data_IF_672297577962
#
_entry.id   IF_672297577962
#
_cell.length_a   1.000
_cell.length_b   1.000
_cell.length_c   1.000
_cell.angle_alpha   90.00
_cell.angle_beta   90.00
_cell.angle_gamma   90.00
#
_symmetry.space_group_name_H-M   'P 1'
#
loop_
_entity.id
_entity.type
_entity.pdbx_description
1 polymer ?
#
# COMPACT_ATOMS: atom_id res chain seq x y z
N UNK A 1 2.48 3.20 3.18
CA UNK A 1 0.99 2.81 2.62
C UNK A 1 -0.01 3.62 3.09
N UNK A 2 -1.00 4.11 2.25
CA UNK A 2 -2.01 5.48 2.98
C UNK A 2 -3.18 4.90 3.57
N UNK A 3 -3.39 3.40 2.50
CA UNK A 3 -4.09 2.84 3.33
C UNK A 3 -4.27 1.05 3.59
N UNK A 4 -5.00 0.51 4.63
CA UNK A 4 -4.32 -0.75 4.83
C UNK A 4 -4.77 -1.82 3.55
N UNK A 5 -5.70 -1.88 2.66
CA UNK A 5 -6.19 -2.30 1.84
C UNK A 5 -6.13 -1.99 0.57
N UNK A 6 -5.81 -1.17 0.11
CA UNK A 6 -6.42 -0.63 -1.20
C UNK A 6 -4.77 0.55 -1.21
N UNK A 7 -4.03 -0.37 -2.88
CA UNK A 7 -2.84 0.15 -3.20
C UNK A 7 -3.39 1.42 -4.24
N UNK A 8 -2.91 2.72 -3.95
CA UNK A 8 -3.58 3.83 -4.23
C UNK A 8 -4.85 4.38 -4.10
N UNK A 9 -4.92 5.52 -3.45
CA UNK A 9 -5.87 5.88 -3.29
C UNK A 9 -5.96 7.78 -4.27
N UNK A 10 -7.35 7.65 -4.66
CA UNK A 10 -7.82 9.01 -5.75
C UNK A 10 -7.87 9.94 -4.32
N UNK A 11 -8.23 11.56 -4.88
CA UNK A 11 -8.23 12.47 -4.50
C UNK A 11 -9.13 13.16 -5.15
N UNK A 12 -10.20 13.76 -4.71
CA UNK A 12 -10.58 15.20 -5.11
C UNK A 12 -10.64 16.18 -4.06
N UNK A 13 -10.46 17.26 -4.41
CA UNK A 13 -10.26 18.16 -3.34
C UNK A 13 -11.18 19.86 -3.77
N UNK A 14 -12.16 20.50 -2.85
CA UNK A 14 -13.01 21.21 -2.88
C UNK A 14 -12.75 22.75 -1.73
N UNK A 15 -11.97 23.85 -2.37
CA UNK A 15 -11.99 24.96 -1.20
C UNK A 15 -12.91 26.51 -1.42
N UNK A 16 -13.06 26.59 -0.78
CA UNK A 16 -14.17 27.97 -1.02
C UNK A 16 -14.94 28.60 0.40
N UNK A 17 -15.55 29.89 0.32
CA UNK A 17 -16.23 30.14 1.16
C UNK A 17 -16.88 28.85 2.19
N UNK A 18 -16.92 29.26 3.48
CA UNK A 18 -17.40 28.03 4.44
C UNK A 18 -19.12 28.25 4.34
N UNK A 19 -19.58 29.38 4.33
CA UNK A 19 -20.79 29.80 4.04
C UNK A 19 -21.48 28.98 2.75
N UNK A 20 -20.59 28.95 1.73
CA UNK A 20 -21.05 28.12 0.38
C UNK A 20 -20.84 26.78 0.52
N UNK A 21 -20.12 26.36 1.65
CA UNK A 21 -20.09 25.08 1.55
C UNK A 21 -21.46 24.09 1.33
N UNK A 22 -21.42 23.36 0.75
CA UNK A 22 -22.54 22.18 0.89
C UNK A 22 -21.04 20.73 0.29
N UNK A 23 -21.92 19.53 0.56
CA UNK A 23 -21.27 18.82 -0.39
C UNK A 23 -21.65 18.16 -1.42
N UNK A 24 -23.21 18.53 -1.96
CA UNK A 24 -23.49 18.90 -2.82
C UNK A 24 -23.17 20.11 -3.69
N UNK A 25 -22.71 21.16 -3.51
CA UNK A 25 -22.05 22.32 -4.42
C UNK A 25 -20.95 21.38 -4.66
N UNK A 26 -19.77 21.10 -3.82
CA UNK A 26 -18.20 20.43 -4.23
C UNK A 26 -18.64 19.66 -5.25
N UNK A 27 -19.37 18.37 -4.95
CA UNK A 27 -19.25 17.41 -5.99
C UNK A 27 -19.82 17.88 -7.31
N UNK A 28 -21.39 18.52 -7.43
CA UNK A 28 -21.40 19.15 -8.48
C UNK A 28 -20.50 20.20 -9.26
N UNK A 29 -19.45 20.55 -8.10
CA UNK A 29 -18.29 21.49 -8.92
C UNK A 29 -17.48 20.74 -9.39
N UNK A 30 -16.91 19.36 -9.24
CA UNK A 30 -16.10 18.62 -10.05
C UNK A 30 -16.47 17.78 -10.78
N UNK A 31 -17.99 17.37 -10.58
CA UNK A 31 -18.88 16.96 -12.26
C UNK A 31 -19.40 17.54 -13.27
N UNK A 32 -19.20 19.29 -12.82
CA UNK A 32 -19.11 20.12 -14.06
C UNK A 32 -18.41 20.00 -15.10
N UNK A 33 -16.89 19.90 -14.75
CA UNK A 33 -15.71 19.74 -15.26
C UNK A 33 -15.88 18.36 -16.44
N UNK A 34 -16.96 17.51 -16.58
CA UNK A 34 -17.49 16.67 -17.83
C UNK A 34 -17.25 18.09 -19.29
N UNK A 35 -17.42 19.22 -18.80
CA UNK A 35 -17.91 19.86 -20.46
C UNK A 35 -16.61 19.76 -20.67
N UNK A 36 -15.18 19.78 -20.16
CA UNK A 36 -13.88 19.92 -20.34
C UNK A 36 -13.14 18.17 -21.34
N UNK A 37 -14.37 17.46 -20.99
CA UNK A 37 -13.69 15.72 -20.99
C UNK A 37 -14.72 15.70 -22.92
N UNK A 38 -13.68 15.12 -23.11
CA UNK A 38 -13.99 14.22 -25.08
C UNK A 38 -13.72 12.93 -24.41
N UNK A 39 -14.60 12.26 -24.46
CA UNK A 39 -14.77 10.58 -23.96
C UNK A 39 -13.93 9.93 -25.54
N UNK A 40 -14.29 10.15 -26.58
CA UNK A 40 -13.95 9.62 -28.20
C UNK A 40 -12.31 9.27 -27.73
N UNK A 41 -11.78 10.71 -27.61
CA UNK A 41 -10.20 10.97 -27.79
C UNK A 41 -9.37 10.72 -26.32
N UNK A 42 -9.88 10.58 -24.98
CA UNK A 42 -9.96 10.11 -23.75
C UNK A 42 -8.82 11.48 -23.29
N UNK A 43 -9.31 12.98 -24.29
CA UNK A 43 -8.49 14.38 -23.76
C UNK A 43 -9.27 15.14 -22.87
N UNK A 44 -8.63 15.89 -22.60
CA UNK A 44 -9.63 17.08 -21.48
C UNK A 44 -8.78 18.61 -22.03
N UNK A 45 -9.57 19.40 -22.59
CA UNK A 45 -9.25 20.76 -23.09
C UNK A 45 -9.13 21.66 -21.76
N UNK A 46 -8.84 20.96 -20.74
CA UNK A 46 -8.49 21.91 -19.52
C UNK A 46 -8.34 20.71 -17.99
N UNK A 47 -9.05 21.46 -17.26
CA UNK A 47 -8.39 19.76 -15.88
C UNK A 47 -10.62 19.97 -15.82
N UNK A 48 -10.26 18.17 -15.65
CA UNK A 48 -10.73 17.65 -15.47
C UNK A 48 -10.98 16.34 -14.55
N UNK A 49 -10.08 16.47 -14.13
CA UNK A 49 -8.99 14.85 -12.93
C UNK A 49 -10.52 14.65 -12.08
N UNK A 50 -11.02 15.47 -11.49
CA UNK A 50 -12.19 15.54 -9.79
C UNK A 50 -13.33 15.09 -11.08
N UNK A 51 -13.89 14.88 -12.49
CA UNK A 51 -14.94 14.68 -12.85
C UNK A 51 -14.23 13.05 -13.17
N UNK A 52 -13.29 12.63 -13.69
CA UNK A 52 -12.58 11.58 -14.10
C UNK A 52 -12.68 10.56 -12.87
N UNK A 53 -12.12 11.01 -11.83
CA UNK A 53 -12.09 10.18 -10.29
C UNK A 53 -13.49 10.12 -10.09
N UNK A 54 -14.79 11.17 -10.17
CA UNK A 54 -15.79 10.83 -9.84
C UNK A 54 -16.50 9.83 -10.92
N UNK A 55 -16.15 9.38 -11.64
CA UNK A 55 -17.07 8.33 -12.90
C UNK A 55 -16.00 7.08 -13.37
N UNK A 56 -14.81 7.17 -12.26
CA UNK A 56 -13.91 6.07 -12.66
C UNK A 56 -14.92 4.43 -11.97
N UNK A 57 -15.03 3.72 -13.14
CA UNK A 57 -15.19 2.75 -13.08
C UNK A 57 -15.09 1.67 -11.80
N UNK A 58 -13.60 1.44 -10.90
CA UNK A 58 -12.75 0.49 -10.37
C UNK A 58 -13.35 1.41 -9.24
N UNK A 59 -13.41 2.20 -8.95
CA UNK A 59 -13.52 2.95 -7.89
C UNK A 59 -15.15 2.79 -6.92
N UNK A 60 -15.03 2.24 -5.85
CA UNK A 60 -15.99 1.87 -5.56
C UNK A 60 -16.33 1.72 -3.91
N UNK A 61 -14.69 2.50 -3.06
CA UNK A 61 -15.39 3.10 -1.71
C UNK A 61 -15.07 4.64 -1.74
N UNK A 62 -15.34 5.26 -0.85
CA UNK A 62 -15.46 6.93 -0.61
C UNK A 62 -15.19 7.21 0.73
N UNK A 63 -14.87 7.99 0.95
CA UNK A 63 -14.69 8.76 2.19
C UNK A 63 -14.27 10.09 2.33
N UNK A 64 -15.05 10.88 3.02
CA UNK A 64 -15.01 12.47 2.99
C UNK A 64 -14.95 12.99 4.19
N UNK A 65 -14.31 14.09 4.16
CA UNK A 65 -13.80 14.90 5.14
C UNK A 65 -14.08 16.45 5.17
N UNK A 66 -14.68 17.57 6.24
CA UNK A 66 -14.61 18.60 5.51
C UNK A 66 -13.94 19.00 7.13
N UNK A 67 -12.98 20.65 6.49
CA UNK A 67 -12.20 21.46 7.76
C UNK A 67 -12.54 22.89 7.46
N UNK A 68 -13.27 23.41 8.68
CA UNK A 68 -13.24 24.92 8.46
C UNK A 68 -12.22 25.46 8.53
N UNK A 69 -11.87 26.82 8.15
CA UNK A 69 -10.50 27.19 7.93
C UNK A 69 -10.67 28.70 8.29
N UNK A 70 -9.92 29.28 9.03
CA UNK A 70 -10.00 30.99 8.96
C UNK A 70 -9.41 31.55 8.18
N UNK A 71 -8.68 31.36 7.14
CA UNK A 71 -7.95 32.21 6.05
C UNK A 71 -7.59 30.97 5.46
N UNK A 72 -7.52 30.81 4.15
CA UNK A 72 -6.75 29.76 3.06
C UNK A 72 -7.02 30.82 1.66
N UNK A 73 -5.36 31.08 1.36
CA UNK A 73 -5.00 32.04 0.74
C UNK A 73 -5.98 33.60 0.62
N UNK A 74 -6.32 33.74 -0.31
CA UNK A 74 -7.04 34.73 -0.54
C UNK A 74 -8.51 35.00 0.32
N UNK A 75 -9.15 34.33 0.45
CA UNK A 75 -10.37 33.28 1.29
C UNK A 75 -10.61 33.34 3.09
N UNK A 76 -10.81 34.41 3.62
CA UNK A 76 -11.52 34.77 5.04
C UNK A 76 -12.74 33.50 5.11
N UNK A 77 -13.17 32.87 6.78
CA UNK A 77 -13.65 32.05 6.57
C UNK A 77 -13.90 30.71 5.46
N UNK A 78 -12.83 30.18 5.42
CA UNK A 78 -12.87 29.21 4.49
C UNK A 78 -13.38 27.71 4.67
N UNK A 79 -13.59 26.62 3.66
CA UNK A 79 -14.02 25.41 4.27
C UNK A 79 -13.07 24.62 3.19
N UNK A 80 -12.32 23.85 3.90
CA UNK A 80 -11.52 22.43 2.60
C UNK A 80 -12.29 20.89 2.84
N UNK A 81 -12.58 20.57 1.68
CA UNK A 81 -13.59 19.35 1.61
C UNK A 81 -13.04 18.01 0.41
N UNK A 82 -12.51 17.43 1.46
CA UNK A 82 -11.34 16.22 0.67
C UNK A 82 -12.65 15.17 0.42
N UNK A 83 -12.15 14.39 -0.35
CA UNK A 83 -13.07 12.76 -0.81
C UNK A 83 -11.90 11.88 -1.47
N UNK A 84 -11.28 11.05 -0.69
CA UNK A 84 -10.11 10.02 -0.94
C UNK A 84 -11.60 8.91 -1.46
N UNK A 85 -10.79 8.27 -2.75
CA UNK A 85 -11.35 7.49 -3.08
C UNK A 85 -10.91 6.15 -3.68
N UNK A 86 -10.94 5.14 -3.78
CA UNK A 86 -9.87 3.45 -3.55
C UNK A 86 -11.32 2.44 -4.42
N UNK A 87 -10.31 1.74 -4.99
CA UNK A 87 -9.00 2.15 -5.80
C UNK A 87 -9.10 3.80 -6.12
N UNK A 88 -8.23 4.57 -6.35
CA UNK A 88 -8.20 6.12 -7.17
C UNK A 88 -8.18 5.36 -8.63
N UNK A 89 -8.27 6.60 -9.67
CA UNK A 89 -8.19 6.90 -10.90
C UNK A 89 -6.70 6.80 -11.21
N UNK A 90 -6.45 6.13 -12.61
CA UNK A 90 -5.28 6.05 -13.35
C UNK A 90 -5.86 6.65 -14.42
N UNK A 91 -5.26 8.08 -14.79
CA UNK A 91 -5.55 8.64 -15.63
C UNK A 91 -4.98 8.00 -17.10
N UNK A 92 -5.03 7.03 -17.16
CA UNK A 92 -4.31 6.35 -18.45
C UNK A 92 -5.22 5.79 -19.54
N UNK A 93 -6.43 5.65 -19.60
CA UNK A 93 -7.44 4.88 -19.73
C UNK A 93 -8.33 5.92 -19.70
N UNK A 94 -9.61 5.36 -20.24
CA UNK A 94 -10.86 6.48 -20.58
C UNK A 94 -11.62 5.92 -18.94
N UNK A 95 -11.97 6.63 -18.70
CA UNK A 95 -12.95 6.37 -16.87
C UNK A 95 -13.95 5.07 -16.88
N UNK A 96 -14.66 4.69 -18.33
CA UNK A 96 -15.28 3.86 -17.89
C UNK A 96 -15.57 3.16 -19.48
N UNK A 97 -15.50 1.72 -19.49
CA UNK A 97 -16.02 0.92 -20.62
C UNK A 97 -17.51 1.62 -21.53
N UNK A 98 -17.42 2.01 -22.67
CA UNK A 98 -18.89 2.40 -23.30
C UNK A 98 -19.28 0.87 -23.49
N UNK A 99 -20.90 0.99 -23.75
CA UNK A 99 -21.55 -0.06 -24.13
C UNK A 99 -22.43 0.10 -23.01
N UNK A 100 -23.54 -1.31 -23.34
CA UNK A 100 -24.80 -1.77 -23.13
C UNK A 100 -24.54 -1.52 -21.13
N UNK A 101 -25.44 -0.65 -20.16
CA UNK A 101 -25.45 -0.89 -19.18
C UNK A 101 -25.52 -2.18 -18.13
N UNK A 102 -24.64 -2.04 -17.39
CA UNK A 102 -24.22 -3.42 -16.90
C UNK A 102 -24.08 -4.84 -17.52
N UNK A 103 -23.74 -4.16 -18.51
CA UNK A 103 -22.96 -5.85 -19.72
C UNK A 103 -22.20 -6.35 -19.21
N UNK A 104 -20.93 -5.81 -18.43
CA UNK A 104 -19.50 -6.14 -17.95
C UNK A 104 -19.70 -6.53 -16.53
N UNK A 105 -20.87 -6.79 -15.83
CA UNK A 105 -20.70 -6.58 -14.15
C UNK A 105 -20.29 -7.91 -14.32
N UNK A 106 -19.30 -7.80 -13.12
CA UNK A 106 -19.30 -9.85 -12.91
C UNK A 106 -20.55 -10.52 -12.16
N UNK A 107 -20.10 -11.85 -12.33
CA UNK A 107 -21.80 -12.66 -12.39
C UNK A 107 -22.61 -12.56 -10.95
N UNK A 108 -21.52 -12.17 -10.07
CA UNK A 108 -22.22 -11.94 -8.66
C UNK A 108 -22.42 -10.80 -8.49
N UNK A 109 -22.73 -9.93 -9.27
CA UNK A 109 -23.28 -8.33 -9.04
C UNK A 109 -24.40 -8.68 -9.54
N UNK A 110 -25.47 -7.43 -8.81
CA UNK A 110 -26.46 -7.34 -9.52
C UNK A 110 -26.46 -5.45 -10.01
N UNK A 111 -27.22 -5.94 -10.92
CA UNK A 111 -27.66 -4.51 -11.87
C UNK A 111 -28.44 -3.62 -10.84
N UNK A 112 -28.15 -2.69 -10.29
CA UNK A 112 -29.31 -1.73 -9.50
C UNK A 112 -28.89 -0.57 -9.69
N UNK A 113 -29.62 0.16 -9.82
CA UNK A 113 -29.37 1.76 -10.57
C UNK A 113 -28.37 2.35 -11.25
N UNK A 114 -29.03 1.48 -12.60
CA UNK A 114 -27.79 1.28 -13.65
C UNK A 114 -25.70 1.12 -13.16
N UNK A 115 -25.67 0.71 -12.05
CA UNK A 115 -24.33 0.26 -11.43
C UNK A 115 -24.50 -1.17 -11.21
N UNK A 116 -23.40 -1.73 -11.32
CA UNK A 116 -23.03 -2.97 -10.36
C UNK A 116 -22.93 -2.62 -9.20
N UNK A 117 -24.30 -3.85 -8.53
CA UNK A 117 -23.64 -3.58 -6.91
C UNK A 117 -23.22 -4.95 -6.43
N UNK A 118 -22.84 -5.30 -5.01
CA UNK A 118 -22.34 -6.41 -4.67
C UNK A 118 -22.47 -6.35 -3.02
N UNK A 119 -22.93 -6.87 -2.59
CA UNK A 119 -23.67 -6.54 -1.12
C UNK A 119 -22.46 -6.35 -0.32
N UNK A 120 -21.37 -7.41 -0.70
CA UNK A 120 -19.80 -7.64 0.45
C UNK A 120 -19.13 -6.33 -0.35
N UNK A 121 -18.74 -5.84 -1.57
CA UNK A 121 -18.36 -4.55 -1.83
C UNK A 121 -18.69 -3.27 -1.61
N UNK A 122 -20.39 -3.20 -1.31
CA UNK A 122 -20.73 -2.06 -1.23
C UNK A 122 -20.82 -2.16 0.72
N UNK A 123 -20.63 -3.12 1.28
CA UNK A 123 -20.93 -2.63 2.43
C UNK A 123 -19.83 -1.49 3.37
N UNK A 124 -20.01 -0.41 3.96
CA UNK A 124 -19.58 0.31 4.96
C UNK A 124 -18.46 -0.88 5.47
N UNK A 125 -17.02 -0.24 5.80
CA UNK A 125 -16.09 -0.87 6.40
C UNK A 125 -15.94 0.43 7.24
N UNK A 126 -15.41 0.11 8.78
CA UNK A 126 -14.80 0.87 9.32
C UNK A 126 -13.48 -0.02 10.49
N UNK A 127 -12.82 0.84 10.10
CA UNK A 127 -11.38 0.47 10.51
C UNK A 127 -11.05 0.74 11.79
N UNK A 128 -11.57 -0.18 13.05
CA UNK A 128 -11.81 0.28 14.54
C UNK A 128 -9.54 0.42 14.90
N UNK A 129 -8.60 -0.20 14.31
CA UNK A 129 -7.72 -0.52 14.69
C UNK A 129 -6.74 0.10 13.66
N UNK A 130 -7.06 0.70 12.73
CA UNK A 130 -6.37 1.53 11.95
C UNK A 130 -5.62 2.46 12.15
N UNK A 131 -4.16 3.16 12.37
CA UNK A 131 -3.93 4.28 13.08
C UNK A 131 -2.70 4.75 11.96
N UNK A 132 -2.91 5.81 10.88
CA UNK A 132 -2.13 5.91 9.88
C UNK A 132 -1.03 6.78 10.89
N UNK A 133 0.27 6.43 10.34
CA UNK A 133 1.95 7.18 11.56
C UNK A 133 1.84 8.34 11.84
N UNK A 134 1.22 9.21 10.76
CA UNK A 134 0.93 11.13 11.04
C UNK A 134 0.09 11.22 11.69
N UNK A 135 -0.87 10.98 12.81
CA UNK A 135 -1.35 11.20 13.56
C UNK A 135 -1.04 10.97 15.12
N UNK A 136 -1.09 12.00 15.49
CA UNK A 136 -0.21 12.76 17.22
C UNK A 136 -1.31 13.38 17.69
N UNK A 137 -1.17 13.05 19.30
CA UNK A 137 -0.84 11.99 19.42
C UNK A 137 -1.32 10.70 19.02
N UNK A 138 -1.03 9.78 18.76
CA UNK A 138 -0.66 8.55 18.57
C UNK A 138 -2.01 7.71 19.60
N UNK A 139 -3.13 7.24 19.51
CA UNK A 139 -3.82 6.55 20.52
C UNK A 139 -2.94 5.41 20.76
N UNK A 140 -3.15 5.19 22.16
CA UNK A 140 -2.33 4.36 22.90
C UNK A 140 -3.78 2.97 22.38
N UNK A 141 -3.40 2.25 21.56
CA UNK A 141 -4.71 1.22 20.57
C UNK A 141 -3.92 -0.14 20.74
N UNK A 142 -4.58 -1.19 21.58
CA UNK A 142 -4.54 -2.56 21.93
C UNK A 142 -5.01 -3.32 21.13
N UNK A 143 -5.13 -3.71 19.68
CA UNK A 143 -5.64 -4.88 19.63
C UNK A 143 -5.44 -6.06 20.44
N UNK A 144 -6.40 -7.14 20.44
CA UNK A 144 -6.46 -8.34 21.27
C UNK A 144 -5.23 -9.21 21.35
N UNK A 145 -4.22 -9.10 20.10
CA UNK A 145 -3.25 -9.67 21.17
C UNK A 145 -2.21 -9.02 21.51
N UNK A 146 -2.09 -7.80 21.70
CA UNK A 146 -1.41 -6.71 22.73
C UNK A 146 -2.33 -6.70 23.72
N UNK A 147 -3.65 -6.68 23.96
CA UNK A 147 -4.30 -7.29 25.43
C UNK A 147 -4.21 -8.80 25.62
N UNK A 148 -3.98 -9.53 24.56
CA UNK A 148 -3.73 -10.52 25.55
C UNK A 148 -2.33 -10.95 25.83
N UNK A 149 -1.53 -10.35 25.26
CA UNK A 149 0.05 -10.18 25.82
C UNK A 149 -0.25 -9.42 27.15
N UNK A 150 -0.30 -8.36 27.47
CA UNK A 150 -0.45 -7.87 28.44
C UNK A 150 -1.22 -8.65 30.33
N UNK A 151 -2.40 -9.21 29.37
CA UNK A 151 -2.67 -10.17 30.63
C UNK A 151 -1.65 -11.19 31.00
N UNK A 152 -1.55 -11.81 29.55
CA UNK A 152 -0.45 -13.19 30.19
C UNK A 152 0.96 -12.27 31.14
N UNK A 153 1.47 -11.39 30.52
CA UNK A 153 2.89 -10.76 31.46
C UNK A 153 2.32 -10.37 32.71
N UNK A 154 0.90 -9.71 32.82
CA UNK A 154 0.58 -9.64 34.23
C UNK A 154 0.48 -11.05 34.78
N UNK A 155 -0.20 -11.61 34.40
CA UNK A 155 -0.41 -13.10 35.39
C UNK A 155 1.00 -13.44 35.53
N UNK A 156 1.65 -13.54 34.48
CA UNK A 156 3.26 -14.30 35.23
C UNK A 156 3.83 -13.50 35.97
N UNK A 157 3.81 -11.76 36.03
CA UNK A 157 4.78 -10.87 37.04
C UNK A 157 4.07 -11.78 38.37
N UNK A 158 2.57 -11.83 38.55
CA UNK A 158 1.50 -11.98 39.71
C UNK A 158 1.70 -13.29 40.33
N UNK A 159 2.22 -14.11 39.24
CA UNK A 159 2.78 -15.82 40.10
C UNK A 159 4.14 -15.63 40.71
N UNK A 160 5.05 -14.86 39.55
CA UNK A 160 6.34 -14.70 40.29
C UNK A 160 6.32 -14.28 41.52
N UNK A 161 6.20 -13.10 42.01
CA UNK A 161 5.49 -12.05 43.17
C UNK A 161 5.07 -13.39 44.11
N UNK A 162 3.78 -13.81 43.88
CA UNK A 162 3.50 -15.05 44.90
C UNK A 162 4.27 -16.04 45.29
N UNK A 163 5.15 -16.95 44.29
CA UNK A 163 5.79 -17.68 44.53
C UNK A 163 6.87 -16.71 45.72
N UNK A 164 7.92 -15.81 45.34
CA UNK A 164 8.55 -15.02 46.02
C UNK A 164 8.17 -14.95 47.48
N UNK A 165 6.85 -14.57 47.73
CA UNK A 165 6.11 -14.09 48.90
C UNK A 165 6.50 -15.56 49.66
N UNK A 166 5.77 -16.39 48.91
CA UNK A 166 5.40 -18.18 49.45
C UNK A 166 7.02 -18.40 50.04
N UNK A 167 8.45 -18.41 49.52
CA UNK A 167 9.51 -18.82 49.66
C UNK A 167 10.23 -17.64 50.93
N UNK A 168 9.68 -16.46 50.75
CA UNK A 168 10.05 -15.84 51.69
C UNK A 168 9.14 -15.83 53.21
N UNK A 169 7.74 -16.66 53.40
CA UNK A 169 7.17 -17.32 54.29
C UNK A 169 8.08 -18.63 55.09
N UNK A 170 8.23 -19.09 54.33
CA UNK A 170 9.13 -20.55 54.19
C UNK A 170 10.26 -20.32 55.03
N UNK A 171 11.17 -19.15 54.35
CA UNK A 171 12.46 -19.20 54.71
C UNK A 171 12.48 -17.47 55.10
N UNK A 172 12.28 -17.10 56.86
CA UNK A 172 12.48 -15.90 56.75
C UNK A 172 13.71 -15.04 56.42
N UNK A 173 15.13 -15.88 56.55
CA UNK A 173 16.19 -15.38 56.86
C UNK A 173 16.82 -15.88 55.73
N UNK A 174 16.09 -15.84 54.43
CA UNK A 174 17.05 -16.14 53.30
C UNK A 174 17.77 -15.05 52.91
N UNK A 175 17.64 -13.39 53.33
CA UNK A 175 18.60 -12.24 52.65
C UNK A 175 19.42 -12.12 53.96
N UNK A 176 19.05 -12.92 54.93
CA UNK A 176 19.93 -12.23 56.23
C UNK A 176 21.38 -13.34 56.06
N UNK A 177 21.67 -14.21 54.87
CA UNK A 177 23.15 -14.78 55.38
C UNK A 177 23.78 -13.94 54.36
N UNK A 178 24.42 -13.12 54.71
CA UNK A 178 26.13 -12.76 54.22
C UNK A 178 27.37 -13.93 54.40
N UNK A 179 28.02 -13.88 53.73
CA UNK A 179 28.70 -15.34 53.79
C UNK A 179 28.15 -16.87 53.21
N UNK A 180 27.95 -16.76 51.77
CA UNK A 180 28.74 -17.83 51.67
C UNK A 180 29.82 -17.48 50.63
N UNK A 181 31.19 -17.98 51.71
CA UNK A 181 32.14 -17.67 51.13
C UNK A 181 32.64 -19.02 49.61
N UNK A 182 32.82 -18.49 48.53
CA UNK A 182 33.48 -19.30 47.01
C UNK A 182 34.44 -18.20 47.18
N UNK A 183 35.55 -19.09 47.92
CA UNK A 183 36.81 -18.81 47.41
C UNK A 183 37.47 -19.00 45.94
N UNK A 184 38.00 -17.79 45.81
CA UNK A 184 38.50 -17.48 44.03
C UNK A 184 39.29 -18.90 43.51
N UNK A 185 39.63 -20.12 44.23
CA UNK A 185 40.82 -20.99 44.12
C UNK A 185 40.40 -22.31 43.82
N UNK A 186 39.11 -22.71 43.18
CA UNK A 186 38.92 -23.45 42.66
C UNK A 186 38.07 -23.45 40.76
N UNK A 187 37.58 -22.39 40.51
CA UNK A 187 37.37 -22.08 39.34
C UNK A 187 38.14 -21.51 37.98
N UNK A 188 39.37 -21.34 38.69
CA UNK A 188 40.33 -21.01 37.40
C UNK A 188 40.42 -21.73 36.14
N UNK A 189 40.48 -22.79 36.44
CA UNK A 189 40.80 -23.89 35.65
C UNK A 189 39.20 -23.90 34.52
N UNK A 190 38.15 -23.70 35.13
CA UNK A 190 36.65 -24.47 34.22
C UNK A 190 36.49 -23.42 33.81
N UNK A 191 36.41 -21.99 34.37
CA UNK A 191 36.15 -20.04 33.70
C UNK A 191 37.21 -20.33 32.07
N UNK A 192 38.50 -20.80 32.58
CA UNK A 192 39.57 -20.70 31.23
C UNK A 192 38.77 -21.50 30.00
N UNK A 193 38.27 -22.88 30.26
CA UNK A 193 38.11 -23.64 29.48
C UNK A 193 36.32 -22.87 29.16
N UNK A 194 35.77 -22.63 29.55
CA UNK A 194 34.77 -22.02 29.49
C UNK A 194 34.60 -20.67 28.27
N UNK A 195 35.69 -20.03 28.64
CA UNK A 195 35.83 -18.81 27.83
C UNK A 195 36.76 -19.24 26.32
N UNK A 196 37.28 -20.54 26.50
CA UNK A 196 37.68 -20.99 25.17
C UNK A 196 37.00 -21.75 24.43
N UNK A 197 35.87 -22.11 25.30
CA UNK A 197 34.37 -23.19 24.20
C UNK A 197 33.80 -21.49 23.55
N UNK A 198 33.17 -20.81 24.38
CA UNK A 198 32.75 -19.44 24.13
C UNK A 198 33.47 -18.88 22.89
N UNK A 199 34.98 -18.77 22.54
CA UNK A 199 35.80 -18.23 21.69
C UNK A 199 35.81 -19.27 20.52
N UNK A 200 35.88 -20.32 20.49
CA UNK A 200 35.80 -21.45 19.34
C UNK A 200 34.00 -21.52 18.83
N UNK A 201 33.20 -21.33 19.62
CA UNK A 201 31.59 -21.19 18.99
C UNK A 201 31.57 -19.82 18.67
N UNK A 202 32.08 -18.77 19.03
CA UNK A 202 31.83 -17.06 17.84
C UNK A 202 32.65 -17.17 16.80
N UNK A 203 33.79 -17.77 16.89
CA UNK A 203 34.54 -18.21 15.69
C UNK A 203 33.53 -19.10 14.86
N UNK A 204 32.87 -19.61 15.01
CA UNK A 204 32.20 -20.96 14.18
C UNK A 204 31.10 -20.38 13.22
N UNK A 205 30.27 -19.32 14.56
CA UNK A 205 29.29 -18.52 13.95
C UNK A 205 29.57 -17.34 13.09
N UNK A 206 31.07 -17.13 13.27
CA UNK A 206 31.82 -15.67 12.26
C UNK A 206 31.56 -16.71 10.87
N UNK A 207 32.00 -17.91 11.13
CA UNK A 207 32.60 -18.61 9.97
C UNK A 207 31.21 -18.69 9.10
N UNK A 208 30.39 -19.05 9.80
CA UNK A 208 28.78 -19.37 8.63
C UNK A 208 28.24 -18.11 8.73
N UNK A 209 28.33 -17.17 9.19
CA UNK A 209 27.92 -15.84 9.04
C UNK A 209 28.31 -15.62 7.75
N UNK A 210 29.79 -15.63 7.54
CA UNK A 210 30.94 -15.23 6.55
C UNK A 210 29.80 -16.20 4.93
N UNK A 211 30.02 -17.23 5.10
CA UNK A 211 29.70 -18.47 4.27
C UNK A 211 28.21 -18.36 3.58
N UNK A 212 27.57 -17.94 4.55
CA UNK A 212 25.91 -16.94 4.67
C UNK A 212 25.73 -15.91 3.44
N UNK A 213 26.70 -15.02 4.01
CA UNK A 213 27.02 -13.65 3.27
C UNK A 213 27.48 -13.66 1.66
N UNK A 214 28.82 -14.78 1.29
CA UNK A 214 29.29 -15.64 0.33
C UNK A 214 28.14 -16.01 -0.83
N UNK A 215 27.21 -16.90 0.21
CA UNK A 215 26.27 -17.39 -0.67
C UNK A 215 25.22 -16.59 -1.31
N UNK A 216 24.41 -15.70 -0.59
CA UNK A 216 23.83 -14.58 -0.43
C UNK A 216 24.33 -13.84 -2.01
N UNK A 217 25.54 -13.49 -1.82
CA UNK A 217 25.84 -12.52 -2.84
C UNK A 217 25.70 -13.36 -4.42
N UNK A 218 26.29 -14.66 -4.13
CA UNK A 218 26.54 -15.02 -5.30
C UNK A 218 24.77 -15.86 -6.32
N UNK A 219 23.29 -15.43 -5.29
CA UNK A 219 22.52 -15.67 -5.69
C UNK A 219 21.69 -14.36 -6.33
N UNK A 220 22.36 -13.35 -5.13
CA UNK A 220 22.21 -11.78 -6.15
C UNK A 220 22.56 -11.43 -7.48
N UNK A 221 24.01 -12.01 -7.62
CA UNK A 221 24.36 -12.23 -9.09
C UNK A 221 23.73 -12.70 -9.84
N UNK A 222 23.78 -14.08 -9.82
CA UNK A 222 22.63 -15.18 -10.33
C UNK A 222 21.34 -14.52 -10.87
N UNK A 223 20.63 -13.69 -10.09
CA UNK A 223 19.05 -13.03 -10.00
C UNK A 223 19.51 -11.70 -10.88
N UNK A 224 20.81 -10.96 -10.69
CA UNK A 224 20.67 -9.67 -11.64
C UNK A 224 20.98 -10.46 -13.37
N UNK A 225 21.75 -11.44 -13.17
CA UNK A 225 21.79 -11.87 -14.56
C UNK A 225 21.11 -12.46 -15.38
N UNK A 226 19.97 -12.92 -14.64
CA UNK A 226 18.66 -13.12 -15.38
C UNK A 226 17.72 -12.12 -15.63
N UNK A 227 17.73 -11.29 -14.71
CA UNK A 227 17.37 -10.10 -15.47
C UNK A 227 18.03 -9.35 -16.61
N UNK A 228 18.78 -9.56 -16.06
CA UNK A 228 19.73 -8.59 -17.78
C UNK A 228 19.44 -9.58 -19.41
N UNK A 229 19.13 -11.08 -18.98
CA UNK A 229 18.92 -11.77 -19.68
C UNK A 229 17.69 -11.57 -20.25
N UNK A 230 16.64 -11.51 -19.19
CA UNK A 230 15.34 -11.40 -19.64
C UNK A 230 15.14 -9.62 -20.40
N UNK A 231 15.68 -8.68 -19.84
CA UNK A 231 15.57 -7.38 -20.91
C UNK A 231 16.08 -7.18 -21.58
N UNK A 232 17.26 -8.12 -22.33
CA UNK A 232 18.14 -8.59 -23.64
C UNK A 232 17.05 -8.91 -24.22
N UNK A 233 15.94 -9.95 -24.03
CA UNK A 233 15.11 -10.58 -24.73
C UNK A 233 14.00 -10.19 -25.09
N UNK A 234 13.58 -8.63 -24.26
CA UNK A 234 12.53 -8.28 -24.29
C UNK A 234 12.43 -6.81 -25.22
N UNK A 235 13.77 -6.76 -25.74
CA UNK A 235 14.26 -6.06 -26.39
C UNK A 235 14.58 -6.04 -27.80
N UNK A 236 15.30 -7.52 -28.12
CA UNK A 236 14.97 -7.95 -29.46
C UNK A 236 13.48 -8.14 -29.63
N UNK A 237 12.34 -8.93 -29.10
CA UNK A 237 11.20 -8.88 -29.12
C UNK A 237 10.52 -7.74 -30.09
N UNK A 238 11.17 -6.82 -29.52
CA UNK A 238 10.06 -4.93 -29.59
C UNK A 238 10.95 -4.70 -30.63
N UNK A 239 12.17 -4.64 -31.01
CA UNK A 239 12.78 -4.97 -32.55
C UNK A 239 12.23 -5.56 -33.35
N UNK A 240 11.90 -6.67 -33.18
CA UNK A 240 10.94 -7.86 -34.48
C UNK A 240 9.69 -7.30 -34.28
N UNK A 241 9.02 -6.33 -33.04
CA UNK A 241 7.34 -6.04 -33.51
C UNK A 241 7.42 -4.74 -34.47
N UNK A 242 8.79 -3.58 -33.92
CA UNK A 242 8.80 -2.44 -34.85
C UNK A 242 9.47 -2.87 -36.41
N UNK A 243 9.92 -4.02 -36.44
CA UNK A 243 10.39 -4.37 -37.86
C UNK A 243 8.94 -4.77 -38.61
N UNK A 244 7.98 -5.76 -38.01
CA UNK A 244 6.91 -6.20 -38.40
C UNK A 244 5.98 -4.95 -38.83
N UNK A 245 5.41 -3.92 -37.77
CA UNK A 245 4.98 -2.81 -37.83
C UNK A 245 5.69 -2.26 -39.22
N UNK A 246 6.75 -1.44 -39.78
CA UNK A 246 7.52 -0.91 -40.81
C UNK A 246 7.00 -1.75 -41.70
N UNK A 247 7.26 -3.18 -42.08
CA UNK A 247 6.78 -3.71 -43.30
C UNK A 247 5.33 -3.73 -43.70
N UNK A 248 3.77 -4.00 -42.36
CA UNK A 248 2.57 -4.10 -42.76
C UNK A 248 2.16 -2.46 -43.24
N UNK A 249 3.30 -1.13 -42.30
CA UNK A 249 2.96 0.40 -43.37
C UNK A 249 3.31 -0.20 -44.46
N UNK A 250 4.29 -0.56 -44.85
CA UNK A 250 4.91 -0.30 -46.32
C UNK A 250 3.72 -1.24 -47.51
N UNK A 251 3.39 -2.68 -47.59
CA UNK A 251 2.19 -2.79 -47.97
C UNK A 251 1.04 -2.10 -47.85
N UNK A 252 0.84 -1.65 -46.80
CA UNK A 252 -0.79 -0.68 -46.82
C UNK A 252 -0.25 0.34 -47.72
N UNK A 253 0.70 1.34 -47.71
CA UNK A 253 0.84 2.13 -49.00
C UNK A 253 1.27 1.85 -50.46
N UNK A 254 1.87 0.85 -50.30
CA UNK A 254 1.94 0.15 -51.83
C UNK A 254 0.23 -0.35 -52.41
N UNK A 255 -0.41 -0.97 -51.57
CA UNK A 255 -2.25 -0.98 -51.96
C UNK A 255 -2.96 0.35 -51.95
N UNK A 256 -2.53 0.93 -51.40
CA UNK A 256 -2.86 2.84 -51.50
C UNK A 256 -2.75 3.61 -52.92
N UNK A 257 -1.51 3.06 -53.48
CA UNK A 257 -0.99 3.59 -54.34
C UNK A 257 -1.53 2.53 -55.91
N UNK A 258 -1.84 1.52 -55.71
CA UNK A 258 -2.15 0.58 -56.96
C UNK A 258 -3.49 0.93 -56.94
N UNK A 259 -4.37 1.70 -55.59
CA UNK A 259 -5.78 2.13 -55.97
C UNK A 259 -5.83 3.24 -56.44
N UNK A 260 -5.19 3.99 -56.14
CA UNK A 260 -5.40 5.28 -56.90
C UNK A 260 -4.96 5.04 -58.47
N UNK A 261 -4.06 4.44 -58.65
CA UNK A 261 -4.17 4.62 -60.43
C UNK A 261 -5.01 3.50 -60.90
N UNK A 262 -5.38 2.36 -60.50
CA UNK A 262 -6.77 1.87 -60.74
C UNK A 262 -8.14 3.32 -61.27
N UNK A 263 -8.08 4.15 -60.50
CA UNK A 263 -8.87 5.31 -60.41
C UNK A 263 -9.07 6.46 -61.94
N UNK A 264 -7.52 6.47 -61.72
CA UNK A 264 -7.05 7.39 -63.11
C UNK A 264 -7.12 6.91 -64.04
N UNK A 265 -7.39 5.70 -65.00
CA UNK A 265 -7.92 5.01 -65.83
C UNK A 265 -9.12 4.34 -66.53
N UNK A 266 -10.01 5.38 -65.27
CA UNK A 266 -11.83 4.38 -66.01
C UNK A 266 -12.39 5.30 -66.26
#
# INVERSE_FOLDING_TARGET
MAHPKFNGIGENMWAGPENEFTPSVAIRSWFAERKKYTFENNSCSGDCSHYLQLVWDRSHKVGCAVTPCSKLGYIRHAAIFICNYAPGAVLTRRPYKQGVVCSQCSRYDRCTDFLCSNAGRDQAEYYRFWYPKWEVPRPIVCDPLCIFIFFLRTLFFSLCATVVLIIQSYFPNILLEEQMQFTSEVMKPEHEKLEEKIEKEDKEDKKEGKKEEEKGMEEEKEEKKEKEEEEEEEEEEKEEEEEEEEEEEEEEEEEEEEEEEEEDEG
#
